data_IF_666473639762
#
_entry.id   IF_666473639762
#
_cell.length_a   1.000
_cell.length_b   1.000
_cell.length_c   1.000
_cell.angle_alpha   90.00
_cell.angle_beta   90.00
_cell.angle_gamma   90.00
#
_symmetry.space_group_name_H-M   'P 1'
#
loop_
_entity.id
_entity.type
_entity.pdbx_description
1 polymer ?
#
# COMPACT_ATOMS: atom_id res chain seq x y z
N UNK A 1 5.71 80.56 22.27
CA UNK A 1 4.26 81.18 22.41
C UNK A 1 2.87 80.53 21.45
N UNK A 2 2.06 79.89 22.35
CA UNK A 2 0.82 79.51 21.44
C UNK A 2 0.66 78.99 20.09
N UNK A 3 0.53 78.04 19.63
CA UNK A 3 -0.89 76.75 19.91
C UNK A 3 -1.60 77.73 18.93
N UNK A 4 -2.34 76.54 17.80
CA UNK A 4 -3.25 75.87 17.18
C UNK A 4 -3.64 75.09 16.72
N UNK A 5 -3.92 74.03 17.75
CA UNK A 5 -5.12 73.50 17.57
C UNK A 5 -6.09 72.16 16.54
N UNK A 6 -5.67 71.30 17.57
CA UNK A 6 -6.92 70.29 17.17
C UNK A 6 -7.18 69.68 15.40
N UNK A 7 -6.99 67.96 15.55
CA UNK A 7 -7.88 67.55 15.39
C UNK A 7 -7.31 66.30 15.68
N UNK A 8 -8.35 65.33 16.58
CA UNK A 8 -8.53 64.19 16.80
C UNK A 8 -8.64 63.27 15.34
N UNK A 9 -8.70 62.27 15.03
CA UNK A 9 -9.50 61.13 14.36
C UNK A 9 -8.69 59.55 14.30
N UNK A 10 -9.64 59.06 15.81
CA UNK A 10 -9.44 57.25 15.54
C UNK A 10 -8.47 56.03 14.95
N UNK A 11 -8.17 54.90 15.49
CA UNK A 11 -7.49 54.12 15.17
C UNK A 11 -8.07 53.13 14.40
N UNK A 12 -6.80 52.84 13.56
CA UNK A 12 -7.46 51.31 12.52
C UNK A 12 -6.41 50.73 12.84
N UNK A 13 -6.61 49.33 13.72
CA UNK A 13 -5.82 47.88 13.70
C UNK A 13 -6.02 47.27 12.25
N UNK A 14 -5.12 47.41 11.76
CA UNK A 14 -5.02 46.27 10.03
C UNK A 14 -4.61 44.83 10.86
N UNK A 15 -6.02 44.25 10.70
CA UNK A 15 -6.05 43.03 10.67
C UNK A 15 -5.53 42.62 9.14
N UNK A 16 -3.77 42.06 9.84
CA UNK A 16 -3.75 40.93 8.52
C UNK A 16 -4.53 39.67 8.62
N UNK A 17 -4.87 39.39 7.56
CA UNK A 17 -6.15 38.18 7.57
C UNK A 17 -4.86 37.05 6.86
N UNK A 18 -4.44 35.87 7.81
CA UNK A 18 -3.40 35.09 7.29
C UNK A 18 -4.12 35.08 5.51
N UNK A 19 -3.51 34.71 4.64
CA UNK A 19 -3.54 34.39 3.19
C UNK A 19 -3.89 32.84 3.48
N UNK A 20 -4.93 32.34 2.70
CA UNK A 20 -5.35 30.71 2.67
C UNK A 20 -3.86 30.23 1.92
N UNK A 21 -3.28 29.55 3.00
CA UNK A 21 -2.19 29.15 2.72
C UNK A 21 -2.40 27.84 1.21
N UNK A 22 -2.87 27.64 0.39
CA UNK A 22 -2.77 26.64 -0.74
C UNK A 22 -1.23 26.01 -1.01
N UNK A 23 -1.12 25.04 0.09
CA UNK A 23 -0.24 24.44 -0.10
C UNK A 23 -1.22 23.06 -0.84
N UNK A 24 -0.33 22.44 -1.83
CA UNK A 24 -1.28 21.83 -2.68
C UNK A 24 -0.59 20.24 -1.77
N UNK A 25 -2.20 19.85 -1.05
CA UNK A 25 -2.12 18.67 -0.58
C UNK A 25 -1.28 17.39 -1.71
N UNK A 26 -0.15 16.87 -0.87
CA UNK A 26 0.08 15.70 -1.67
C UNK A 26 -0.58 14.44 -1.04
N UNK A 27 -1.36 14.48 -2.60
CA UNK A 27 -2.55 13.75 -2.26
C UNK A 27 -1.98 12.21 -2.11
N UNK A 28 -2.08 11.81 -0.75
CA UNK A 28 -1.65 10.60 -0.90
C UNK A 28 -2.56 9.33 -1.39
N UNK A 29 -1.91 8.70 -2.37
CA UNK A 29 -2.82 7.97 -3.62
C UNK A 29 -3.14 6.84 -2.46
N UNK A 30 -4.58 6.68 -2.44
CA UNK A 30 -5.26 5.64 -1.73
C UNK A 30 -5.47 4.37 -2.29
N UNK A 31 -6.06 3.20 -1.81
CA UNK A 31 -6.12 2.30 -2.28
C UNK A 31 -7.78 2.14 -3.37
N UNK A 32 -7.81 2.12 -4.81
CA UNK A 32 -9.05 1.72 -5.10
C UNK A 32 -9.80 1.11 -4.69
N UNK A 33 -11.15 1.05 -5.22
CA UNK A 33 -11.89 -0.34 -4.94
C UNK A 33 -11.55 -1.81 -5.27
N UNK A 34 -11.04 -2.46 -6.38
CA UNK A 34 -10.08 -3.44 -6.60
C UNK A 34 -9.21 -3.49 -6.14
N UNK A 35 -8.53 -2.90 -5.61
CA UNK A 35 -6.88 -2.87 -4.52
C UNK A 35 -7.58 -3.49 -3.26
N UNK A 36 -8.57 -2.61 -2.77
CA UNK A 36 -9.14 -2.75 -1.06
C UNK A 36 -9.74 -4.40 -1.17
N UNK A 37 -9.91 -4.77 -2.03
CA UNK A 37 -10.67 -5.72 -2.06
C UNK A 37 -9.53 -7.24 -2.48
N UNK A 38 -8.42 -6.86 -3.20
CA UNK A 38 -7.27 -7.18 -3.05
C UNK A 38 -6.27 -7.48 -1.65
N UNK A 39 -6.25 -6.27 -1.13
CA UNK A 39 -6.00 -6.41 0.39
C UNK A 39 -6.58 -7.04 0.93
N UNK A 40 -8.02 -7.16 1.21
CA UNK A 40 -8.60 -7.80 2.07
C UNK A 40 -8.51 -9.57 1.97
N UNK A 41 -7.63 -9.90 0.95
CA UNK A 41 -7.67 -11.19 0.39
C UNK A 41 -6.27 -11.76 0.35
N UNK A 42 -5.35 -10.66 0.04
CA UNK A 42 -3.83 -11.29 -0.20
C UNK A 42 -2.85 -12.06 0.91
N UNK A 43 -3.53 -12.14 1.93
CA UNK A 43 -2.35 -12.81 3.08
C UNK A 43 -2.89 -14.22 2.87
N UNK A 44 -4.78 -14.08 3.07
CA UNK A 44 -5.28 -15.51 2.71
C UNK A 44 -4.54 -16.33 1.62
N UNK A 45 -4.28 -15.41 0.48
CA UNK A 45 -3.27 -16.24 -1.02
C UNK A 45 -2.19 -16.55 -0.60
N UNK A 46 -1.47 -15.52 0.16
CA UNK A 46 0.04 -16.00 0.53
C UNK A 46 0.06 -17.27 1.07
N UNK A 47 -1.19 -17.08 2.64
CA UNK A 47 -0.95 -18.36 3.44
C UNK A 47 -1.27 -19.46 2.01
N UNK A 48 -2.08 -19.99 1.44
CA UNK A 48 -2.70 -20.93 0.44
C UNK A 48 -1.76 -20.92 -0.23
N UNK A 49 -0.63 -20.33 -0.75
CA UNK A 49 0.48 -20.63 -1.59
C UNK A 49 1.74 -21.21 -0.98
N UNK A 50 2.08 -20.89 0.08
CA UNK A 50 2.90 -21.77 1.51
C UNK A 50 2.25 -22.58 1.35
N UNK A 51 1.44 -23.07 1.77
CA UNK A 51 0.99 -23.77 2.26
C UNK A 51 0.97 -25.28 0.97
N UNK A 52 0.58 -24.31 -0.36
CA UNK A 52 0.83 -25.42 -1.76
C UNK A 52 2.22 -25.97 -2.00
N UNK A 53 3.27 -24.79 -1.81
CA UNK A 53 4.58 -25.38 -1.78
C UNK A 53 4.84 -26.56 -0.78
N UNK A 54 4.58 -26.18 0.85
CA UNK A 54 4.80 -27.48 1.62
C UNK A 54 3.84 -28.76 0.98
N UNK A 55 2.95 -28.54 0.87
CA UNK A 55 2.21 -29.99 0.22
C UNK A 55 2.84 -30.33 -1.11
N UNK A 56 3.57 -29.60 -2.13
CA UNK A 56 4.04 -30.02 -3.05
C UNK A 56 5.55 -31.10 -2.94
N UNK A 57 6.42 -30.22 -1.68
CA UNK A 57 7.54 -30.96 -1.38
C UNK A 57 7.37 -32.42 -0.59
N UNK A 58 5.97 -32.18 -0.16
CA UNK A 58 5.21 -33.79 0.66
C UNK A 58 5.38 -34.73 -0.32
N UNK A 59 4.28 -33.98 -1.47
CA UNK A 59 4.04 -35.12 -2.47
C UNK A 59 5.05 -35.59 -3.40
N UNK A 60 6.01 -34.76 -3.36
CA UNK A 60 7.54 -34.94 -4.40
C UNK A 60 8.23 -36.24 -3.44
N UNK A 61 8.45 -35.80 -2.47
CA UNK A 61 8.87 -37.19 -1.31
C UNK A 61 8.36 -38.85 -1.33
N UNK A 62 6.61 -38.34 -1.09
CA UNK A 62 5.59 -39.55 -1.35
C UNK A 62 5.74 -40.18 -2.82
N UNK A 63 6.43 -39.48 -3.97
CA UNK A 63 6.38 -39.70 -5.23
C UNK A 63 7.68 -40.06 -6.01
N UNK A 64 8.89 -40.23 -4.58
CA UNK A 64 10.21 -40.14 -5.49
C UNK A 64 10.66 -41.35 -6.53
N UNK A 65 9.75 -42.36 -6.82
CA UNK A 65 9.71 -43.07 -7.66
C UNK A 65 9.35 -43.12 -8.85
N UNK A 66 8.59 -42.09 -9.02
CA UNK A 66 7.45 -41.55 -10.22
C UNK A 66 8.63 -40.67 -10.87
N UNK A 67 8.86 -40.64 -11.79
CA UNK A 67 10.06 -39.66 -12.44
C UNK A 67 8.82 -38.53 -13.12
N UNK A 68 7.69 -38.91 -14.11
CA UNK A 68 6.48 -38.74 -14.40
C UNK A 68 6.32 -37.47 -13.99
N UNK A 69 5.45 -37.87 -12.47
CA UNK A 69 4.86 -37.04 -11.05
C UNK A 69 5.96 -36.26 -10.92
N UNK A 70 7.23 -36.26 -10.49
CA UNK A 70 8.04 -35.59 -9.97
C UNK A 70 8.64 -34.35 -11.08
N UNK A 71 8.42 -34.54 -12.17
CA UNK A 71 8.68 -33.36 -13.28
C UNK A 71 7.17 -32.94 -13.50
N UNK A 72 6.20 -33.37 -13.53
CA UNK A 72 4.67 -32.05 -12.80
C UNK A 72 4.76 -31.28 -11.48
N UNK A 73 5.28 -31.96 -10.29
CA UNK A 73 5.32 -31.19 -9.20
C UNK A 73 6.59 -29.93 -8.82
N UNK A 74 7.79 -30.87 -9.70
CA UNK A 74 8.31 -29.61 -9.61
C UNK A 74 8.33 -28.24 -10.66
N UNK A 75 7.26 -28.57 -11.93
CA UNK A 75 7.10 -27.47 -12.58
C UNK A 75 5.96 -26.58 -11.93
N UNK A 76 5.49 -27.61 -10.95
CA UNK A 76 3.96 -26.87 -10.42
C UNK A 76 4.84 -26.05 -9.32
N UNK A 77 6.00 -26.39 -8.44
CA UNK A 77 6.73 -26.09 -7.64
C UNK A 77 6.93 -24.52 -7.95
N UNK A 78 7.63 -24.78 -9.04
CA UNK A 78 8.71 -23.55 -9.63
C UNK A 78 6.99 -22.52 -9.64
N UNK A 79 6.37 -22.78 -10.36
CA UNK A 79 5.37 -21.83 -10.84
C UNK A 79 4.26 -21.36 -9.15
N UNK A 80 4.35 -21.79 -8.22
CA UNK A 80 3.71 -21.50 -6.75
C UNK A 80 4.52 -20.54 -6.17
N UNK A 81 5.93 -20.74 -6.65
CA UNK A 81 7.22 -20.11 -5.77
C UNK A 81 6.97 -18.78 -6.48
N UNK A 82 7.18 -18.89 -8.12
CA UNK A 82 7.21 -17.82 -8.36
C UNK A 82 5.43 -16.58 -8.25
N UNK A 83 4.45 -17.53 -8.43
CA UNK A 83 3.77 -16.89 -7.82
C UNK A 83 3.53 -16.22 -6.43
N UNK A 84 4.21 -16.88 -5.98
CA UNK A 84 4.44 -16.21 -4.20
C UNK A 84 4.86 -15.03 -3.70
N UNK A 85 5.84 -15.34 -4.88
CA UNK A 85 7.03 -14.07 -5.14
C UNK A 85 6.03 -12.72 -5.43
N UNK A 86 5.80 -13.03 -6.53
CA UNK A 86 4.60 -11.86 -6.83
C UNK A 86 3.72 -11.34 -5.59
N UNK A 87 2.98 -12.09 -4.70
CA UNK A 87 2.05 -12.13 -4.59
C UNK A 87 2.65 -10.88 -3.35
N UNK A 88 3.92 -11.49 -2.44
CA UNK A 88 4.84 -10.37 -1.86
C UNK A 88 4.99 -9.29 -2.09
N UNK A 89 5.31 -8.95 -3.32
CA UNK A 89 5.77 -7.58 -4.14
C UNK A 89 4.78 -6.68 -4.28
N UNK A 90 2.65 -7.63 -4.49
CA UNK A 90 1.70 -6.88 -4.18
C UNK A 90 1.49 -6.72 -3.46
N UNK A 91 1.60 -7.16 -2.41
CA UNK A 91 1.32 -7.00 -0.86
C UNK A 91 2.24 -5.71 -0.20
N UNK A 92 3.56 -6.06 -0.33
CA UNK A 92 4.36 -4.11 0.03
C UNK A 92 3.70 -3.33 -1.06
N UNK A 93 3.10 -3.46 -2.23
CA UNK A 93 3.00 -2.28 -3.17
C UNK A 93 1.80 -1.87 -2.52
N UNK A 94 0.33 -2.87 -1.98
CA UNK A 94 -0.62 -2.45 -1.34
C UNK A 94 -0.45 -2.06 -0.42
N UNK A 95 0.17 -2.69 0.90
CA UNK A 95 1.09 -1.86 2.07
C UNK A 95 1.28 -0.54 2.05
N UNK A 96 1.85 -0.09 0.97
CA UNK A 96 2.26 1.65 0.87
C UNK A 96 0.93 2.61 0.94
N UNK A 97 0.06 2.32 -0.35
CA UNK A 97 -1.15 2.55 -0.32
C UNK A 97 -2.38 2.54 0.60
N UNK A 98 -2.54 1.45 1.84
CA UNK A 98 -3.00 1.02 2.46
C UNK A 98 -2.81 2.34 4.03
N UNK A 99 -4.08 2.81 4.28
CA UNK A 99 -4.50 4.08 5.09
C UNK A 99 -3.60 3.99 6.24
#
# INVERSE_FOLDING_TARGET
SDYLAKDQTVPEKEKLAPAPSNKPKREQKKLSYEEKKEWAGIEEAIEAAENRLTQIQEDMEANSQDAGQLMSLQEELEATEAHLYHLYERYDYLSELAP
#
